data_IF_741329378441
#
_entry.id   IF_741329378441
#
_cell.length_a   1.000
_cell.length_b   1.000
_cell.length_c   1.000
_cell.angle_alpha   90.00
_cell.angle_beta   90.00
_cell.angle_gamma   90.00
#
_symmetry.space_group_name_H-M   'P 1'
#
loop_
_entity.id
_entity.type
_entity.pdbx_description
1 polymer ?
#
# COMPACT_ATOMS: atom_id res chain seq x y z
N UNK A 1 -4.98 8.07 8.96
CA UNK A 1 -3.99 8.87 9.43
C UNK A 1 -4.30 10.30 8.62
N UNK A 2 -3.33 11.47 9.21
CA UNK A 2 -3.30 12.85 8.83
C UNK A 2 -2.24 13.04 8.89
N UNK A 3 -1.76 13.79 7.48
CA UNK A 3 -0.71 14.20 7.25
C UNK A 3 -1.11 15.69 6.67
N UNK A 4 0.54 16.49 6.89
CA UNK A 4 0.81 18.32 6.80
C UNK A 4 2.29 18.20 6.60
N UNK A 5 1.95 18.97 5.67
CA UNK A 5 2.97 19.54 4.82
C UNK A 5 3.44 20.37 5.05
N UNK A 6 4.96 20.35 5.90
CA UNK A 6 5.58 21.00 6.67
C UNK A 6 6.36 22.16 5.80
N UNK A 7 6.44 21.84 4.81
CA UNK A 7 7.28 22.45 3.71
C UNK A 7 6.57 22.37 2.10
N UNK A 8 6.93 23.07 0.87
CA UNK A 8 6.57 22.59 -0.35
C UNK A 8 7.33 21.23 -0.66
N UNK A 9 6.16 20.28 -1.58
CA UNK A 9 6.44 18.82 -1.71
C UNK A 9 6.07 18.74 -3.38
N UNK A 10 7.37 19.25 -4.01
CA UNK A 10 6.88 19.11 -5.94
C UNK A 10 7.37 18.12 -6.34
N UNK A 11 7.56 17.12 -5.62
CA UNK A 11 7.78 15.93 -6.05
C UNK A 11 8.21 14.69 -4.73
N UNK A 12 7.93 13.48 -4.85
CA UNK A 12 7.91 12.52 -4.05
C UNK A 12 8.23 11.50 -4.74
N UNK A 13 9.51 10.73 -4.41
CA UNK A 13 9.69 9.27 -4.70
C UNK A 13 9.67 8.28 -3.87
N UNK A 14 8.96 7.56 -4.27
CA UNK A 14 8.23 6.48 -3.55
C UNK A 14 8.51 4.94 -4.19
N UNK A 15 9.19 4.31 -3.23
CA UNK A 15 9.34 2.84 -3.50
C UNK A 15 8.49 1.97 -2.73
N UNK A 16 7.94 1.22 -3.52
CA UNK A 16 7.08 0.16 -3.30
C UNK A 16 7.62 -0.97 -3.48
N UNK A 17 7.52 -1.82 -2.38
CA UNK A 17 8.03 -3.47 -2.28
C UNK A 17 7.22 -4.21 -1.80
N UNK A 18 6.65 -5.02 -2.11
CA UNK A 18 5.83 -6.14 -1.37
C UNK A 18 6.48 -7.85 -1.77
N UNK A 19 6.57 -8.15 -0.72
CA UNK A 19 7.28 -9.77 -0.19
C UNK A 19 6.64 -10.79 0.01
N UNK A 20 6.22 -11.66 -0.58
CA UNK A 20 5.60 -12.58 -0.06
C UNK A 20 6.26 -13.42 0.77
N UNK A 21 5.88 -13.78 1.94
CA UNK A 21 6.67 -14.88 3.22
C UNK A 21 6.04 -15.81 3.32
N UNK A 22 6.84 -17.12 3.22
CA UNK A 22 6.39 -18.07 2.72
C UNK A 22 7.16 -19.58 4.04
N UNK A 23 6.65 -20.28 4.42
CA UNK A 23 7.15 -20.95 5.56
C UNK A 23 7.38 -20.58 7.10
N UNK A 24 6.38 -19.92 7.10
CA UNK A 24 5.84 -19.15 8.69
C UNK A 24 7.08 -17.52 8.79
N UNK A 25 7.45 -17.46 7.47
CA UNK A 25 8.00 -16.19 7.43
C UNK A 25 9.43 -16.44 6.81
N UNK A 26 10.11 -17.96 7.57
CA UNK A 26 11.46 -18.20 7.22
C UNK A 26 11.88 -17.93 5.12
N UNK A 27 11.02 -18.00 4.65
CA UNK A 27 11.50 -17.10 3.11
C UNK A 27 10.92 -15.94 3.09
N UNK A 28 11.28 -14.75 2.95
CA UNK A 28 10.88 -13.38 2.46
C UNK A 28 11.79 -13.60 0.73
N UNK A 29 10.61 -12.95 0.01
CA UNK A 29 11.33 -13.53 -1.70
C UNK A 29 10.42 -11.98 -1.96
N UNK A 30 10.82 -11.18 -2.91
CA UNK A 30 10.61 -9.96 -3.10
C UNK A 30 9.42 -10.54 -4.41
N UNK A 31 8.09 -10.13 -4.51
CA UNK A 31 7.12 -10.59 -5.37
C UNK A 31 6.97 -8.85 -6.72
N UNK A 32 7.33 -7.88 -5.92
CA UNK A 32 7.77 -7.19 -6.89
C UNK A 32 7.92 -5.67 -6.32
N UNK A 33 8.79 -5.12 -6.97
CA UNK A 33 9.71 -3.36 -6.54
C UNK A 33 9.26 -2.54 -7.71
N UNK A 34 8.72 -1.44 -6.89
CA UNK A 34 8.79 -0.20 -8.01
C UNK A 34 8.85 1.46 -7.35
N UNK A 35 9.76 1.96 -8.03
CA UNK A 35 9.92 3.16 -7.73
C UNK A 35 8.82 4.04 -8.59
N UNK A 36 8.13 5.23 -8.25
CA UNK A 36 7.05 6.21 -8.73
C UNK A 36 7.71 7.45 -8.24
N UNK A 37 7.57 8.53 -9.11
CA UNK A 37 7.03 9.87 -8.85
C UNK A 37 6.03 10.00 -7.81
N UNK A 38 5.62 9.45 -6.62
CA UNK A 38 4.24 9.89 -6.69
C UNK A 38 3.24 11.10 -6.93
N UNK A 39 4.17 12.30 -6.96
CA UNK A 39 3.63 13.54 -7.58
C UNK A 39 3.17 13.38 -8.22
N UNK A 40 4.05 12.67 -9.69
CA UNK A 40 3.32 12.40 -10.74
C UNK A 40 2.41 11.36 -11.15
N UNK A 41 2.47 10.52 -10.23
CA UNK A 41 1.40 9.56 -10.16
C UNK A 41 0.14 10.34 -9.63
N UNK A 42 0.17 11.10 -8.81
CA UNK A 42 -1.13 11.91 -8.47
C UNK A 42 -1.60 12.90 -9.43
N UNK A 43 -0.96 12.95 -10.10
CA UNK A 43 -1.16 13.99 -11.15
C UNK A 43 -2.17 12.88 -12.36
N UNK A 44 -1.63 11.84 -13.07
CA UNK A 44 -2.08 11.21 -13.45
C UNK A 44 -2.14 9.54 -13.31
N UNK A 45 -2.33 9.39 -12.85
CA UNK A 45 -2.47 7.49 -11.91
C UNK A 45 -2.62 6.72 -12.73
N UNK A 46 -2.68 6.51 -14.29
CA UNK A 46 -2.77 5.38 -15.53
C UNK A 46 -0.96 5.24 -15.40
N UNK A 47 -0.11 5.96 -15.16
CA UNK A 47 1.13 5.61 -15.40
C UNK A 47 1.81 4.56 -14.38
N UNK A 48 1.53 3.84 -13.59
CA UNK A 48 1.42 1.96 -12.63
C UNK A 48 0.28 1.55 -12.38
N UNK A 49 -0.46 0.43 -13.43
CA UNK A 49 -1.51 -0.03 -13.20
C UNK A 49 -1.74 -1.00 -11.80
N UNK A 50 -0.80 -1.51 -11.49
CA UNK A 50 -0.52 -2.17 -9.84
C UNK A 50 -0.81 -0.94 -8.89
N UNK A 51 -0.10 -0.03 -8.98
CA UNK A 51 0.02 0.76 -7.98
C UNK A 51 -1.76 1.55 -7.80
N UNK A 52 -1.88 2.26 -8.96
CA UNK A 52 -3.45 2.19 -9.38
C UNK A 52 -4.50 1.83 -8.89
N UNK A 53 -4.29 0.32 -8.91
CA UNK A 53 -5.29 -0.96 -8.82
C UNK A 53 -5.41 -0.67 -6.63
N UNK A 54 -4.38 -0.72 -6.04
CA UNK A 54 -4.25 -0.13 -4.58
C UNK A 54 -4.94 1.20 -4.11
N UNK A 55 -4.21 1.70 -5.08
CA UNK A 55 -4.73 3.61 -4.96
C UNK A 55 -6.23 4.38 -5.01
N UNK A 56 -6.97 3.56 -6.29
CA UNK A 56 -8.02 3.85 -6.16
C UNK A 56 -8.81 3.80 -5.02
N UNK A 57 -8.60 2.96 -4.28
CA UNK A 57 -9.02 2.20 -3.09
C UNK A 57 -9.10 3.20 -2.21
N UNK A 58 -7.88 3.25 -1.73
CA UNK A 58 -7.40 4.53 -1.06
C UNK A 58 -7.77 5.73 -1.16
N UNK A 59 -7.85 6.51 -2.24
CA UNK A 59 -8.67 7.58 -2.67
C UNK A 59 -10.10 7.49 -2.79
N UNK A 60 -10.69 6.48 -2.54
CA UNK A 60 -12.33 6.55 -2.68
C UNK A 60 -12.24 6.73 -0.80
N UNK A 61 -11.52 6.63 -0.04
CA UNK A 61 -11.83 6.63 1.35
C UNK A 61 -11.40 7.57 2.19
N UNK A 62 -9.93 8.38 1.42
CA UNK A 62 -9.18 9.22 1.87
C UNK A 62 -9.50 10.80 0.94
N UNK A 63 -8.71 11.96 2.02
CA UNK A 63 -8.92 13.32 0.45
C UNK A 63 -7.61 13.29 0.89
N UNK A 64 -7.14 12.76 -0.57
CA UNK A 64 -5.40 13.28 -0.74
C UNK A 64 -5.74 14.33 -2.18
N UNK A 65 -4.91 15.69 -1.73
CA UNK A 65 -5.08 16.49 -2.48
C UNK A 65 -4.09 16.23 -3.57
N UNK A 66 -4.23 16.72 -4.77
CA UNK A 66 -3.22 16.77 -6.20
C UNK A 66 -1.73 17.83 -5.23
N UNK A 67 -1.57 16.79 -6.11
CA UNK A 67 0.10 17.07 -5.91
C UNK A 67 0.58 18.61 -6.92
N UNK A 68 1.40 19.52 -7.08
CA UNK A 68 2.56 20.18 -5.85
C UNK A 68 1.66 19.64 -4.68
N UNK A 69 2.14 19.96 -3.09
CA UNK A 69 1.77 20.30 -2.04
C UNK A 69 2.56 21.68 -1.90
N UNK A 70 1.83 22.72 -0.98
CA UNK A 70 2.07 23.94 -0.29
C UNK A 70 2.25 23.63 0.96
N UNK A 71 3.07 24.56 1.78
CA UNK A 71 3.37 24.48 3.65
C UNK A 71 1.56 25.10 4.36
N UNK A 72 1.66 24.00 4.75
CA UNK A 72 -0.15 23.42 5.52
C UNK A 72 -1.19 22.70 4.92
N UNK A 73 -0.51 22.20 3.12
CA UNK A 73 -1.55 21.42 2.90
C UNK A 73 -1.70 20.26 3.92
N UNK A 74 -3.28 20.03 3.76
CA UNK A 74 -3.10 18.39 4.96
C UNK A 74 -3.77 17.08 3.82
N UNK A 75 -3.22 16.25 3.73
CA UNK A 75 -3.58 14.97 3.68
C UNK A 75 -4.29 13.51 4.32
N UNK A 76 -5.51 13.35 4.37
CA UNK A 76 -5.90 12.70 5.09
C UNK A 76 -6.33 10.61 3.75
N UNK A 77 -5.29 10.28 4.35
CA UNK A 77 -5.24 8.59 4.37
C UNK A 77 -6.11 8.03 5.18
N UNK A 78 -6.98 7.43 4.75
CA UNK A 78 -8.07 6.35 5.30
C UNK A 78 -7.69 5.22 4.33
N UNK A 79 -7.11 3.79 5.40
CA UNK A 79 -7.02 2.51 4.43
C UNK A 79 -7.66 1.70 5.56
N UNK A 80 -8.27 0.95 4.22
CA UNK A 80 -9.30 -0.20 4.61
C UNK A 80 -9.14 -1.62 4.18
N UNK A 81 -8.31 -2.23 4.57
CA UNK A 81 -7.76 -3.43 3.94
C UNK A 81 -8.62 -4.62 3.46
N UNK A 82 -10.21 -4.49 3.86
CA UNK A 82 -11.02 -5.10 3.62
C UNK A 82 -11.73 -4.89 1.72
N UNK A 83 -11.53 -3.78 1.72
CA UNK A 83 -11.68 -2.94 0.12
C UNK A 83 -10.96 -3.26 -0.47
N UNK A 84 -9.58 -3.51 -0.41
CA UNK A 84 -8.91 -4.24 -1.40
C UNK A 84 -9.03 -4.83 -2.46
N UNK A 85 -9.10 -4.90 -3.61
CA UNK A 85 -9.08 -5.64 -5.01
C UNK A 85 -8.38 -6.04 -4.54
N UNK A 86 -7.51 -7.80 -4.64
CA UNK A 86 -6.36 -8.66 -4.72
C UNK A 86 -6.56 -9.22 -5.81
N UNK A 87 -5.68 -8.94 -6.65
CA UNK A 87 -5.68 -9.52 -8.20
C UNK A 87 -5.26 -10.92 -8.11
N UNK A 88 -5.96 -11.56 -8.63
CA UNK A 88 -5.43 -13.14 -8.92
C UNK A 88 -4.18 -13.53 -8.84
N UNK A 89 -3.47 -12.90 -9.24
CA UNK A 89 -1.64 -13.21 -9.72
C UNK A 89 -1.28 -13.23 -8.11
N UNK A 90 -1.85 -12.63 -6.95
CA UNK A 90 -0.85 -12.90 -5.43
C UNK A 90 -1.80 -13.91 -5.24
N UNK A 91 -0.73 -14.75 -4.34
CA UNK A 91 -0.78 -16.20 -3.93
C UNK A 91 -1.56 -15.92 -2.79
N UNK A 92 -1.78 -17.12 -2.22
CA UNK A 92 -2.51 -17.02 -0.99
C UNK A 92 -1.23 -17.21 0.00
N UNK A 93 -0.75 -16.85 0.63
CA UNK A 93 0.43 -16.79 1.31
C UNK A 93 0.87 -15.28 2.32
N UNK A 94 1.72 -15.19 3.40
CA UNK A 94 1.59 -14.28 4.15
C UNK A 94 2.43 -12.78 3.36
N UNK A 95 2.42 -11.79 3.78
CA UNK A 95 3.16 -10.68 2.97
C UNK A 95 3.56 -9.51 3.57
N UNK A 96 4.50 -9.19 3.40
CA UNK A 96 4.43 -7.82 3.70
C UNK A 96 5.03 -6.87 2.47
N UNK A 97 4.69 -5.46 2.90
CA UNK A 97 4.02 -4.62 1.92
C UNK A 97 5.17 -3.17 2.88
N UNK A 98 6.50 -2.63 2.15
CA UNK A 98 7.10 -2.03 2.39
C UNK A 98 7.35 -0.86 1.84
N UNK A 99 6.44 0.23 2.08
CA UNK A 99 6.22 1.91 1.56
C UNK A 99 6.99 2.28 1.56
N UNK A 100 8.37 3.59 1.15
CA UNK A 100 9.47 4.13 1.34
C UNK A 100 9.03 5.80 0.66
N UNK A 101 8.66 6.33 0.67
CA UNK A 101 8.44 7.99 0.52
C UNK A 101 9.56 8.61 0.63
N UNK A 102 10.38 9.27 -0.03
CA UNK A 102 11.39 10.52 0.05
C UNK A 102 11.18 11.73 -0.93
N UNK A 103 11.50 12.79 -0.22
CA UNK A 103 11.27 14.09 -0.58
C UNK A 103 12.43 15.32 -1.08
N UNK A 104 12.12 15.38 -2.40
CA UNK A 104 13.29 16.24 -2.49
C UNK A 104 14.72 15.12 -3.23
N UNK A 105 14.58 14.63 -4.59
CA UNK A 105 15.40 13.88 -5.21
C UNK A 105 16.17 12.44 -4.02
N UNK A 106 15.30 12.00 -3.67
CA UNK A 106 15.69 10.61 -3.08
C UNK A 106 16.47 11.46 -1.30
N UNK A 107 16.43 12.56 -1.43
CA UNK A 107 17.87 12.51 0.36
C UNK A 107 16.77 12.80 1.55
N UNK A 108 15.90 13.10 1.73
CA UNK A 108 14.70 13.05 2.91
C UNK A 108 14.04 12.23 3.15
N UNK A 109 14.00 10.86 3.52
CA UNK A 109 12.84 10.10 4.07
C UNK A 109 11.52 10.66 4.69
N UNK A 110 10.55 11.15 4.49
CA UNK A 110 9.34 11.74 4.62
C UNK A 110 8.74 10.76 5.33
N UNK A 111 8.63 9.55 4.81
CA UNK A 111 7.44 8.58 5.25
C UNK A 111 7.87 7.19 5.06
N UNK A 112 7.70 6.33 6.13
CA UNK A 112 8.02 4.61 5.98
C UNK A 112 6.88 4.10 6.50
N UNK A 113 6.40 3.20 5.90
CA UNK A 113 5.93 2.38 6.52
C UNK A 113 5.63 0.40 6.10
N UNK A 114 5.55 0.12 7.26
CA UNK A 114 5.77 -1.78 6.97
C UNK A 114 4.42 -2.11 7.24
N UNK A 115 3.24 -3.23 6.17
CA UNK A 115 2.42 -3.73 6.46
C UNK A 115 2.48 -5.58 6.30
N UNK A 116 1.98 -5.99 7.03
CA UNK A 116 2.13 -7.54 7.56
C UNK A 116 1.04 -7.67 7.56
N UNK A 117 0.75 -9.09 6.68
CA UNK A 117 -0.59 -9.90 6.66
C UNK A 117 -0.97 -11.04 5.94
N UNK A 118 -2.05 -11.57 6.06
CA UNK A 118 -2.18 -12.87 4.96
C UNK A 118 -3.03 -12.90 4.25
N UNK A 119 -2.60 -13.21 2.52
CA UNK A 119 -3.96 -13.54 1.91
C UNK A 119 -4.42 -14.87 1.48
N UNK A 120 -5.69 -15.23 1.91
CA UNK A 120 -6.01 -16.77 2.19
C UNK A 120 -7.41 -16.05 1.15
N UNK A 121 -7.64 -17.77 0.61
CA UNK A 121 -8.69 -18.23 -0.53
C UNK A 121 -9.78 -18.01 0.10
N UNK A 122 -11.33 -17.17 -0.04
CA UNK A 122 -12.58 -17.61 0.18
C UNK A 122 -12.63 -18.68 0.59
N UNK A 123 -12.70 -19.73 -0.38
CA UNK A 123 -12.53 -21.16 0.29
C UNK A 123 -12.29 -21.53 1.46
N UNK A 124 -11.02 -21.47 1.63
CA UNK A 124 -10.20 -21.71 3.08
C UNK A 124 -10.83 -21.09 4.26
N UNK A 125 -11.37 -19.69 4.02
CA UNK A 125 -11.90 -19.13 5.04
C UNK A 125 -12.99 -19.44 5.15
N UNK A 126 -14.12 -20.52 4.79
CA UNK A 126 -15.79 -21.08 4.69
C UNK A 126 -14.75 -22.13 5.86
N UNK A 127 -14.00 -23.04 5.10
CA UNK A 127 -13.41 -23.77 6.45
C UNK A 127 -13.09 -24.08 7.70
N UNK A 128 -12.21 -23.00 7.79
CA UNK A 128 -11.66 -22.06 9.06
C UNK A 128 -13.36 -22.28 9.99
N UNK A 129 -14.04 -21.15 9.47
CA UNK A 129 -15.22 -20.88 9.79
C UNK A 129 -15.73 -22.11 10.60
N UNK A 130 -15.85 -22.95 9.27
CA UNK A 130 -17.04 -24.12 9.74
C UNK A 130 -16.20 -25.00 10.78
N UNK A 131 -14.78 -25.29 10.81
CA UNK A 131 -14.24 -25.76 11.87
C UNK A 131 -13.93 -25.23 13.29
N UNK A 132 -14.42 -23.74 13.48
CA UNK A 132 -14.49 -22.58 14.55
C UNK A 132 -15.61 -23.25 15.22
N UNK A 133 -16.98 -22.92 14.70
CA UNK A 133 -18.54 -23.60 15.00
C UNK A 133 -18.60 -25.29 15.36
N UNK A 134 -17.58 -25.94 15.51
CA UNK A 134 -17.58 -27.49 15.65
C UNK A 134 -16.94 -27.66 17.13
N UNK A 135 -16.11 -26.87 17.93
CA UNK A 135 -15.73 -26.47 19.16
C UNK A 135 -16.47 -25.62 19.99
N UNK A 136 -17.59 -26.45 20.29
CA UNK A 136 -18.37 -26.31 21.84
C UNK A 136 -17.54 -26.18 22.96
#
# INVERSE_FOLDING_TARGET
>A
MQFEAYRPVNSMKTLFVFYIRALDGAVKNVLFSRWIDGCAFLRRPNSDRLIKIFFDVIKEYSKVPRCPYKRGDTMVLNITPSAWPIPSVFPATDFLLEVKTYIKVGVLLAFETRWFGSLVKIEQVKERWSATKGKN
#
